data_IF_948507443920
#
_entry.id   IF_948507443920
#
_cell.length_a   1.000
_cell.length_b   1.000
_cell.length_c   1.000
_cell.angle_alpha   90.00
_cell.angle_beta   90.00
_cell.angle_gamma   90.00
#
_symmetry.space_group_name_H-M   'P 1'
#
loop_
_entity.id
_entity.type
_entity.pdbx_description
1 polymer ?
#
# COMPACT_ATOMS: atom_id res chain seq x y z
N UNK A 1 -22.05 17.62 11.99
CA UNK A 1 -22.02 17.02 10.89
C UNK A 1 -23.13 16.92 10.48
N UNK A 2 -23.38 17.54 9.09
CA UNK A 2 -25.07 17.87 8.24
C UNK A 2 -25.19 16.31 8.13
N UNK A 3 -26.66 16.54 8.24
CA UNK A 3 -28.08 15.14 7.74
C UNK A 3 -27.79 15.07 6.42
N UNK A 4 -26.99 13.91 5.70
CA UNK A 4 -27.44 13.92 4.43
C UNK A 4 -29.02 13.89 4.03
N UNK A 5 -30.07 13.39 4.42
CA UNK A 5 -31.34 13.31 4.51
C UNK A 5 -31.97 14.38 4.21
N UNK A 6 -31.65 15.41 5.06
CA UNK A 6 -32.50 17.02 5.34
C UNK A 6 -31.50 18.29 5.34
N UNK A 7 -29.67 18.07 5.50
CA UNK A 7 -29.03 18.81 5.12
C UNK A 7 -28.68 19.67 6.13
N UNK A 8 -29.31 19.91 7.23
CA UNK A 8 -29.06 20.51 8.56
C UNK A 8 -28.41 19.99 9.29
N UNK A 9 -27.24 20.28 10.16
CA UNK A 9 -26.22 20.68 11.11
C UNK A 9 -26.33 20.37 12.48
N UNK A 10 -27.43 19.43 13.14
CA UNK A 10 -27.67 18.88 14.02
C UNK A 10 -28.45 17.72 14.44
N UNK A 11 -26.72 17.24 14.10
CA UNK A 11 -26.73 15.53 14.79
C UNK A 11 -25.90 15.00 15.57
N UNK A 12 -26.43 13.94 15.94
CA UNK A 12 -25.48 13.63 17.47
C UNK A 12 -25.23 11.53 17.42
N UNK A 13 -24.14 11.79 17.81
CA UNK A 13 -23.52 10.02 18.00
C UNK A 13 -24.68 9.28 18.53
N UNK A 14 -25.43 8.40 18.98
CA UNK A 14 -25.96 7.42 19.55
C UNK A 14 -25.03 6.22 19.65
N UNK A 15 -24.21 5.86 19.03
CA UNK A 15 -23.76 4.33 18.96
C UNK A 15 -22.31 4.58 18.69
N UNK A 16 -21.19 3.98 19.07
CA UNK A 16 -19.27 4.03 18.42
C UNK A 16 -19.52 2.47 18.57
N UNK A 17 -18.97 1.82 17.55
CA UNK A 17 -17.99 0.46 17.97
C UNK A 17 -16.94 0.44 16.72
N UNK A 18 -15.87 -0.10 17.51
CA UNK A 18 -14.50 -0.52 16.30
C UNK A 18 -14.77 -1.19 15.62
N UNK A 19 -14.00 -1.22 14.39
CA UNK A 19 -14.49 -2.38 13.33
C UNK A 19 -12.84 -2.81 13.44
N UNK A 20 -12.84 -4.20 12.19
CA UNK A 20 -11.75 -4.91 12.03
C UNK A 20 -10.27 -3.61 11.29
N UNK A 21 -10.93 -2.99 10.41
CA UNK A 21 -9.69 -2.33 9.91
C UNK A 21 -9.12 -1.37 11.00
N UNK A 22 -9.33 -1.23 11.83
CA UNK A 22 -8.56 -0.26 12.87
C UNK A 22 -9.55 1.52 12.54
N UNK A 23 -10.67 1.10 12.03
CA UNK A 23 -12.24 2.21 11.91
C UNK A 23 -12.69 2.63 13.43
N UNK A 24 -13.31 3.39 13.25
CA UNK A 24 -14.99 3.10 14.25
C UNK A 24 -16.04 3.68 13.63
N UNK A 25 -16.80 2.51 13.31
CA UNK A 25 -18.32 2.97 12.97
C UNK A 25 -18.82 3.65 14.23
N UNK A 26 -19.49 4.75 13.51
CA UNK A 26 -20.42 5.72 14.10
C UNK A 26 -21.75 5.46 13.74
N UNK A 27 -22.60 5.31 14.78
CA UNK A 27 -24.14 5.56 14.47
C UNK A 27 -24.50 7.14 14.99
N UNK A 28 -25.14 7.80 13.99
CA UNK A 28 -25.64 9.44 14.49
C UNK A 28 -26.83 9.26 13.88
N UNK A 29 -27.85 10.13 14.63
CA UNK A 29 -29.43 10.26 14.52
C UNK A 29 -29.11 11.99 14.10
N UNK A 30 -30.19 12.42 13.46
CA UNK A 30 -30.41 13.70 12.72
C UNK A 30 -31.78 14.27 14.60
N UNK A 31 -31.21 15.58 14.73
CA UNK A 31 -32.27 15.46 15.45
C UNK A 31 -33.16 16.85 15.26
N UNK A 32 -33.29 17.03 13.69
CA UNK A 32 -34.29 17.75 13.01
C UNK A 32 -35.31 16.93 12.28
N UNK A 33 -34.64 15.81 11.56
CA UNK A 33 -35.36 14.70 10.62
C UNK A 33 -35.69 13.43 11.56
N UNK A 34 -34.92 13.26 12.53
CA UNK A 34 -34.93 11.98 13.39
C UNK A 34 -34.28 11.07 12.53
N UNK A 35 -33.57 10.53 11.59
CA UNK A 35 -33.39 9.77 10.75
C UNK A 35 -32.10 9.52 11.32
N UNK A 36 -31.69 8.44 11.48
CA UNK A 36 -30.25 7.77 11.49
C UNK A 36 -29.21 7.17 10.07
N UNK A 37 -28.16 7.59 10.47
CA UNK A 37 -26.95 7.18 9.38
C UNK A 37 -26.05 6.76 9.75
N UNK A 38 -24.77 6.05 9.40
CA UNK A 38 -23.58 5.44 9.63
C UNK A 38 -22.41 5.98 9.25
N UNK A 39 -21.34 6.76 9.99
CA UNK A 39 -20.46 7.10 9.42
C UNK A 39 -19.35 6.17 9.76
N UNK A 40 -17.90 6.23 9.41
CA UNK A 40 -16.70 5.98 9.68
C UNK A 40 -15.84 6.95 9.91
N UNK A 41 -15.29 6.51 10.95
CA UNK A 41 -13.69 7.41 11.56
C UNK A 41 -12.72 6.83 10.93
N UNK A 42 -12.07 7.34 10.01
CA UNK A 42 -10.55 6.32 9.63
C UNK A 42 -9.38 7.36 9.70
N UNK A 43 -8.33 7.22 9.89
CA UNK A 43 -6.95 7.67 10.18
C UNK A 43 -7.09 7.88 8.63
N UNK A 44 -6.59 9.35 8.63
CA UNK A 44 -6.47 9.61 6.93
C UNK A 44 -5.08 9.41 7.01
N UNK A 45 -4.95 8.19 5.53
CA UNK A 45 -3.90 7.64 5.37
C UNK A 45 -3.51 9.34 3.75
N UNK A 46 -2.11 9.70 4.05
CA UNK A 46 -1.54 10.53 3.07
C UNK A 46 -0.84 9.75 1.98
N UNK A 47 -1.85 10.13 0.70
CA UNK A 47 -1.59 9.01 -0.51
C UNK A 47 0.20 9.03 -0.43
N UNK A 48 0.81 7.98 -0.93
CA UNK A 48 2.30 8.04 -1.27
C UNK A 48 2.17 8.07 -2.55
N UNK A 49 2.79 8.99 -3.42
CA UNK A 49 3.42 8.89 -4.65
C UNK A 49 4.56 8.64 -4.95
N UNK A 50 4.53 7.36 -6.32
CA UNK A 50 5.70 6.68 -6.60
C UNK A 50 6.53 7.86 -8.04
N UNK A 51 7.44 8.40 -7.74
CA UNK A 51 8.27 8.68 -9.04
C UNK A 51 8.87 8.03 -9.93
N UNK A 52 8.67 7.49 -10.86
CA UNK A 52 8.62 6.66 -11.82
C UNK A 52 10.25 7.51 -12.89
N UNK A 53 11.04 6.32 -13.45
CA UNK A 53 12.60 7.06 -13.96
C UNK A 53 12.45 8.05 -15.20
N UNK A 54 10.53 7.33 -15.28
CA UNK A 54 10.97 8.71 -16.72
C UNK A 54 10.19 10.63 -16.15
N UNK A 55 9.92 10.26 -14.47
CA UNK A 55 9.27 11.59 -13.58
C UNK A 55 7.98 11.46 -13.99
N UNK A 56 8.05 10.42 -14.51
CA UNK A 56 5.82 10.05 -14.53
C UNK A 56 5.54 9.88 -12.82
N UNK A 57 4.77 9.95 -12.05
CA UNK A 57 4.35 10.25 -11.04
C UNK A 57 3.15 9.19 -11.09
N UNK A 58 3.21 8.18 -10.51
CA UNK A 58 1.62 7.36 -9.63
C UNK A 58 1.12 7.74 -8.43
N UNK A 59 0.26 6.77 -8.11
CA UNK A 59 -0.07 6.41 -6.73
C UNK A 59 0.72 4.96 -6.39
N UNK A 60 1.09 4.74 -5.45
CA UNK A 60 1.89 3.58 -4.56
C UNK A 60 0.63 2.63 -5.10
N UNK A 61 1.30 1.48 -5.59
CA UNK A 61 0.19 0.38 -5.52
C UNK A 61 0.72 -0.98 -5.11
N UNK A 62 0.55 -1.62 -4.21
CA UNK A 62 1.15 -2.67 -3.49
C UNK A 62 1.27 -3.79 -4.37
N UNK A 63 0.13 -3.94 -4.85
CA UNK A 63 -0.04 -5.11 -6.26
C UNK A 63 1.46 -5.54 -7.14
N UNK A 64 1.64 -3.82 -7.35
CA UNK A 64 2.80 -3.82 -8.15
C UNK A 64 4.50 -4.61 -8.07
N UNK A 65 4.32 -4.33 -6.55
CA UNK A 65 5.65 -4.85 -5.91
C UNK A 65 5.46 -6.42 -5.72
N UNK A 66 3.73 -7.30 -5.16
CA UNK A 66 3.98 -8.27 -4.77
C UNK A 66 4.10 -9.01 -6.40
N UNK A 67 3.72 -8.32 -7.41
CA UNK A 67 3.50 -8.90 -8.66
C UNK A 67 4.80 -9.23 -8.94
N UNK A 68 5.88 -8.31 -8.56
CA UNK A 68 7.24 -8.14 -9.38
C UNK A 68 8.04 -9.79 -8.36
N UNK A 69 7.14 -9.60 -6.91
CA UNK A 69 8.22 -10.54 -6.58
C UNK A 69 7.72 -11.61 -6.59
N UNK A 70 6.49 -12.04 -6.56
CA UNK A 70 6.00 -13.60 -7.52
C UNK A 70 6.62 -14.19 -8.42
N UNK A 71 6.72 -13.16 -9.36
CA UNK A 71 7.39 -13.26 -10.70
C UNK A 71 9.37 -13.45 -10.88
N UNK A 72 9.53 -12.93 -9.81
CA UNK A 72 10.87 -13.22 -9.16
C UNK A 72 11.23 -14.63 -8.93
N UNK A 73 10.16 -15.64 -7.82
CA UNK A 73 9.96 -16.25 -6.98
C UNK A 73 9.25 -17.71 -7.30
N UNK A 74 9.54 -17.04 -8.78
CA UNK A 74 8.91 -18.70 -9.99
C UNK A 74 9.70 -19.42 -9.84
N UNK A 75 8.67 -20.96 -9.35
CA UNK A 75 9.30 -22.05 -8.80
C UNK A 75 10.85 -22.06 -8.18
N UNK A 76 10.38 -21.27 -6.92
CA UNK A 76 11.14 -21.17 -5.85
C UNK A 76 10.66 -21.88 -4.55
N UNK A 77 11.50 -22.11 -3.53
CA UNK A 77 10.73 -22.32 -2.64
C UNK A 77 10.66 -21.60 -1.55
N UNK A 78 9.74 -20.54 -1.88
CA UNK A 78 9.11 -19.47 -1.48
C UNK A 78 7.50 -19.52 -1.22
N UNK A 79 6.77 -19.33 -0.20
CA UNK A 79 5.38 -19.54 -0.12
C UNK A 79 4.86 -17.87 -0.10
N UNK A 80 3.40 -18.33 -0.86
CA UNK A 80 3.26 -16.72 -0.43
C UNK A 80 2.74 -16.20 0.75
N UNK A 81 2.64 -16.96 1.76
CA UNK A 81 2.59 -16.51 3.38
C UNK A 81 4.34 -15.61 3.42
N UNK A 82 5.26 -16.22 2.89
CA UNK A 82 6.76 -15.47 3.13
C UNK A 82 6.33 -14.11 1.89
N UNK A 83 6.06 -13.97 0.92
CA UNK A 83 5.81 -12.90 0.11
C UNK A 83 5.23 -11.71 1.03
N UNK A 84 3.91 -12.61 1.02
CA UNK A 84 3.07 -11.00 1.78
C UNK A 84 3.85 -10.65 3.17
N UNK A 85 4.44 -11.27 3.86
CA UNK A 85 4.97 -10.64 5.42
C UNK A 85 6.41 -9.97 4.61
N UNK A 86 7.20 -10.42 3.78
CA UNK A 86 8.20 -9.53 3.30
C UNK A 86 7.82 -8.21 2.50
N UNK A 87 6.31 -8.50 1.51
CA UNK A 87 5.84 -7.38 1.32
C UNK A 87 5.36 -6.38 2.51
N UNK A 88 4.75 -7.02 3.18
CA UNK A 88 4.79 -5.89 4.77
C UNK A 88 5.79 -5.29 5.50
N UNK A 89 6.96 -5.76 5.35
CA UNK A 89 8.00 -5.49 5.63
C UNK A 89 8.61 -4.49 4.84
N UNK A 90 8.48 -4.16 3.80
CA UNK A 90 8.90 -3.62 2.80
C UNK A 90 8.06 -2.46 2.20
N UNK A 91 6.39 -2.33 3.11
CA UNK A 91 5.84 -1.13 2.99
C UNK A 91 6.43 -0.41 4.41
N UNK A 92 6.77 -1.03 5.24
CA UNK A 92 6.81 -0.48 6.53
C UNK A 92 8.17 0.22 6.41
N UNK A 93 9.26 -0.22 5.89
CA UNK A 93 10.16 0.40 5.35
C UNK A 93 9.85 1.85 4.57
N UNK A 94 8.96 1.47 3.75
CA UNK A 94 9.21 2.74 2.98
C UNK A 94 7.82 3.66 3.75
N UNK A 95 7.04 3.40 4.50
CA UNK A 95 6.31 4.40 5.43
C UNK A 95 7.08 5.35 6.08
N UNK A 96 8.06 4.30 6.47
CA UNK A 96 8.79 4.85 7.86
C UNK A 96 9.96 5.68 7.08
N UNK A 97 10.27 5.94 5.86
CA UNK A 97 11.08 7.13 5.27
C UNK A 97 10.22 8.29 5.68
N UNK A 98 8.90 8.68 5.56
CA UNK A 98 7.93 9.46 5.76
C UNK A 98 7.97 10.76 4.89
N UNK A 99 8.38 10.61 3.53
CA UNK A 99 8.42 11.01 2.65
C UNK A 99 7.17 10.80 2.18
N UNK A 100 6.80 12.10 1.02
CA UNK A 100 5.13 11.91 0.30
C UNK A 100 5.85 11.29 -1.17
N UNK A 101 6.85 11.48 -1.17
CA UNK A 101 6.79 10.54 -2.32
C UNK A 101 8.36 10.18 -2.29
N UNK A 102 8.16 8.82 -3.06
CA UNK A 102 9.36 8.03 -3.17
C UNK A 102 9.86 7.25 -4.92
N UNK A 103 11.25 7.24 -5.00
CA UNK A 103 11.27 7.34 -6.69
C UNK A 103 11.26 5.31 -6.37
N UNK A 104 11.06 4.45 -7.92
CA UNK A 104 10.90 3.90 -7.89
C UNK A 104 12.30 2.93 -7.79
N UNK A 105 13.87 3.58 -7.78
CA UNK A 105 15.01 3.46 -7.48
C UNK A 105 14.96 3.08 -6.08
N UNK A 106 14.68 3.80 -5.02
CA UNK A 106 14.63 3.12 -3.54
C UNK A 106 13.41 2.25 -3.14
N UNK A 107 12.49 2.25 -3.98
CA UNK A 107 11.42 1.23 -3.61
C UNK A 107 12.34 0.00 -3.62
N UNK A 108 13.05 -0.29 -5.39
CA UNK A 108 13.33 -1.37 -5.45
C UNK A 108 14.92 -1.81 -5.04
N UNK A 109 15.44 -0.97 -3.92
CA UNK A 109 16.83 -0.97 -3.47
C UNK A 109 16.29 -1.92 -2.22
N UNK A 110 15.06 -1.30 -1.61
CA UNK A 110 14.36 -2.02 -0.38
C UNK A 110 14.01 -3.55 -0.73
N UNK A 111 13.43 -3.62 -1.76
CA UNK A 111 12.91 -4.78 -2.64
C UNK A 111 14.23 -5.57 -2.67
N UNK A 112 15.03 -5.62 -3.29
CA UNK A 112 16.34 -6.46 -3.77
C UNK A 112 17.02 -6.47 -2.51
N UNK A 113 16.92 -6.02 -1.40
CA UNK A 113 17.60 -6.18 -0.01
C UNK A 113 17.06 -7.36 1.15
N UNK A 114 15.83 -7.38 0.27
CA UNK A 114 14.40 -8.14 1.11
C UNK A 114 14.85 -9.59 0.70
N UNK A 115 14.88 -9.38 -0.65
CA UNK A 115 14.92 -10.72 -1.74
C UNK A 115 16.02 -11.51 -1.65
N UNK A 116 17.25 -10.45 -1.16
CA UNK A 116 18.91 -11.34 -1.01
C UNK A 116 18.49 -12.39 0.08
N UNK A 117 17.88 -11.76 1.15
CA UNK A 117 17.77 -12.58 2.49
C UNK A 117 16.98 -13.58 2.59
N UNK A 118 16.13 -14.16 1.62
CA UNK A 118 15.44 -15.03 0.91
C UNK A 118 15.88 -16.04 0.17
N UNK A 119 16.09 -15.43 -1.05
CA UNK A 119 16.55 -16.42 -1.88
C UNK A 119 17.23 -15.48 -3.20
N UNK A 120 18.66 -16.57 -3.25
CA UNK A 120 19.43 -15.43 -3.92
C UNK A 120 19.14 -15.61 -5.88
N UNK A 121 18.26 -16.30 -6.22
CA UNK A 121 17.94 -16.99 -7.61
C UNK A 121 16.96 -15.57 -7.92
N UNK A 122 15.92 -15.89 -6.26
CA UNK A 122 15.31 -14.42 -6.98
C UNK A 122 15.35 -13.27 -6.99
N UNK A 123 16.36 -12.72 -5.77
CA UNK A 123 16.92 -11.43 -6.00
C UNK A 123 17.64 -11.26 -7.12
N UNK A 124 18.54 -12.30 -8.09
CA UNK A 124 19.11 -12.27 -9.39
C UNK A 124 18.05 -11.93 -10.16
N UNK A 125 17.26 -12.46 -10.41
CA UNK A 125 16.03 -12.52 -11.71
C UNK A 125 15.39 -10.62 -11.17
N UNK A 126 15.03 -10.55 -9.86
CA UNK A 126 14.30 -9.27 -9.62
C UNK A 126 15.16 -8.13 -10.19
N UNK A 127 16.65 -8.08 -9.75
CA UNK A 127 17.39 -7.07 -10.35
C UNK A 127 17.74 -7.27 -11.43
N UNK A 128 17.88 -8.45 -12.59
CA UNK A 128 17.88 -8.22 -14.09
C UNK A 128 16.46 -7.49 -14.47
N UNK A 129 15.40 -7.41 -14.10
CA UNK A 129 14.32 -6.60 -14.67
C UNK A 129 14.63 -5.41 -14.02
N UNK A 130 14.63 -5.34 -12.64
CA UNK A 130 14.51 -3.91 -12.23
C UNK A 130 15.75 -2.68 -12.61
N UNK A 131 16.69 -3.40 -12.24
CA UNK A 131 18.28 -2.29 -13.16
C UNK A 131 18.32 -2.15 -14.90
N UNK A 132 17.51 -2.62 -15.13
CA UNK A 132 17.53 -3.06 -17.36
C UNK A 132 18.58 -3.47 -17.44
N UNK A 133 19.48 -4.64 -16.58
CA UNK A 133 20.65 -4.75 -17.10
C UNK A 133 21.04 -4.54 -18.58
N UNK A 134 21.96 -3.95 -18.92
CA UNK A 134 22.66 -3.26 -20.03
C UNK A 134 23.20 -4.81 -20.67
N UNK A 135 23.44 -5.60 -19.80
CA UNK A 135 23.40 -7.10 -20.48
C UNK A 135 22.63 -8.00 -21.03
N UNK A 136 21.61 -7.24 -20.86
CA UNK A 136 20.45 -8.03 -22.21
C UNK A 136 21.33 -7.24 -23.86
N UNK A 137 21.81 -6.40 -23.46
CA UNK A 137 22.19 -6.15 -25.17
C UNK A 137 23.71 -7.10 -25.42
N UNK A 138 24.36 -7.63 -24.39
CA UNK A 138 25.58 -8.60 -24.72
C UNK A 138 25.34 -9.82 -24.73
N UNK A 139 24.06 -9.76 -24.72
CA UNK A 139 23.51 -11.37 -24.66
C UNK A 139 22.55 -11.61 -26.63
N UNK A 140 22.90 -10.87 -26.72
CA UNK A 140 22.98 -10.68 -28.22
C UNK A 140 23.37 -10.97 -29.27
#
# INVERSE_FOLDING_TARGET
MKCPFCGKDNTKVIDSRPTDDSSIRRRRQCDECGKRFTTYEKIESMPLIVIKKDNNREPYDREKITAGIVRSCHKRPVSISQINNMVDEIETQIFNIGEKEISTKTIGEIVMSKLKAVDEVAYVRFASVYREFKLSLIHI
#
